data_IF_380161268822
#
_entry.id   IF_380161268822
#
_cell.length_a   1.000
_cell.length_b   1.000
_cell.length_c   1.000
_cell.angle_alpha   90.00
_cell.angle_beta   90.00
_cell.angle_gamma   90.00
#
_symmetry.space_group_name_H-M   'P 1'
#
loop_
_entity.id
_entity.type
_entity.pdbx_description
1 polymer ?
#
# COMPACT_ATOMS: atom_id res chain seq x y z
N UNK A 1 27.03 6.26 20.08
CA UNK A 1 25.79 5.57 20.09
C UNK A 1 25.12 5.94 18.83
N UNK A 2 24.67 5.01 17.80
CA UNK A 2 24.04 5.14 16.82
C UNK A 2 22.95 6.11 16.78
N UNK A 3 22.97 6.89 15.39
CA UNK A 3 22.12 8.30 15.49
C UNK A 3 21.01 7.90 14.36
N UNK A 4 20.10 8.75 14.10
CA UNK A 4 18.60 8.02 13.43
C UNK A 4 19.28 8.11 11.47
N UNK A 5 20.12 9.04 11.27
CA UNK A 5 20.59 9.06 10.63
C UNK A 5 21.87 8.14 9.75
N UNK A 6 22.45 7.26 11.08
CA UNK A 6 22.95 5.93 10.73
C UNK A 6 22.16 4.55 10.07
N UNK A 7 20.65 4.82 9.91
CA UNK A 7 19.86 3.79 9.55
C UNK A 7 19.18 3.92 8.32
N UNK A 8 20.27 5.09 7.46
CA UNK A 8 20.21 4.71 6.11
C UNK A 8 21.24 4.04 5.47
N UNK A 9 20.81 3.29 5.18
CA UNK A 9 21.99 1.99 4.31
C UNK A 9 21.96 1.97 3.04
N UNK A 10 20.69 2.36 2.37
CA UNK A 10 20.38 2.05 1.10
C UNK A 10 20.58 3.49 0.57
N UNK A 11 21.40 3.52 -0.49
CA UNK A 11 21.38 4.22 -1.59
C UNK A 11 19.84 4.84 -2.40
N UNK A 12 19.44 3.92 -2.79
CA UNK A 12 17.71 4.49 -3.58
C UNK A 12 17.17 2.94 -3.45
N UNK A 13 15.66 2.73 -3.41
CA UNK A 13 14.73 1.71 -4.12
C UNK A 13 13.90 2.51 -5.46
N UNK A 14 14.24 1.42 -5.94
CA UNK A 14 13.38 1.85 -7.25
C UNK A 14 12.14 0.80 -7.16
N UNK A 15 10.62 1.63 -7.62
CA UNK A 15 9.47 0.73 -7.63
C UNK A 15 9.13 1.30 -9.27
N UNK A 16 9.60 0.10 -10.17
CA UNK A 16 9.70 0.08 -11.56
C UNK A 16 9.03 -0.73 -12.29
N UNK A 17 9.35 -0.90 -13.72
CA UNK A 17 8.78 -2.18 -14.41
C UNK A 17 6.95 -2.38 -14.41
N UNK A 18 6.71 -0.95 -13.70
CA UNK A 18 5.00 -1.65 -13.90
C UNK A 18 3.91 -1.90 -14.79
N UNK A 19 3.60 -3.47 -14.39
CA UNK A 19 2.96 -3.85 -15.68
C UNK A 19 1.74 -4.12 -15.43
N UNK A 20 0.48 -3.39 -15.61
CA UNK A 20 -0.83 -3.89 -15.81
C UNK A 20 -1.57 -4.71 -16.69
N UNK A 21 -2.28 -5.91 -16.15
CA UNK A 21 -2.72 -6.98 -16.87
C UNK A 21 -4.24 -7.03 -16.53
N UNK A 22 -4.87 -7.85 -17.11
CA UNK A 22 -6.56 -7.32 -16.72
C UNK A 22 -7.26 -8.09 -15.20
N UNK A 23 -5.88 -8.81 -14.94
CA UNK A 23 -6.33 -9.89 -13.80
C UNK A 23 -5.09 -9.95 -13.00
N UNK A 24 -3.73 -9.04 -13.50
CA UNK A 24 -2.37 -8.66 -12.23
C UNK A 24 -1.59 -7.44 -12.67
N UNK A 25 -1.24 -7.33 -11.53
CA UNK A 25 -0.34 -5.81 -11.24
C UNK A 25 1.03 -6.23 -10.83
N UNK A 26 2.52 -5.99 -11.62
CA UNK A 26 3.10 -6.04 -10.92
C UNK A 26 4.26 -4.82 -11.20
N UNK A 27 5.32 -4.84 -10.19
CA UNK A 27 6.51 -3.94 -10.06
C UNK A 27 7.89 -4.99 -9.72
N UNK A 28 8.75 -3.94 -10.45
CA UNK A 28 9.95 -4.49 -10.06
C UNK A 28 10.52 -3.50 -8.56
N UNK A 29 10.90 -4.23 -7.09
CA UNK A 29 11.63 -3.56 -6.49
C UNK A 29 13.01 -3.54 -6.48
N UNK A 30 14.02 -2.68 -6.86
CA UNK A 30 15.05 -2.74 -7.14
C UNK A 30 15.57 -1.83 -5.88
N UNK A 31 16.53 -2.48 -5.39
CA UNK A 31 17.60 -1.40 -4.09
C UNK A 31 18.60 -1.69 -4.05
N UNK A 32 19.27 -0.71 -4.17
CA UNK A 32 20.67 -0.10 -4.32
C UNK A 32 21.67 -0.14 -2.96
N UNK A 33 22.30 -0.56 -2.87
CA UNK A 33 23.07 -0.54 -1.47
C UNK A 33 23.96 0.47 -1.69
N UNK A 34 24.81 0.94 -0.82
CA UNK A 34 25.80 2.02 -0.68
C UNK A 34 27.41 1.38 -0.99
N UNK A 35 27.39 0.18 -1.72
CA UNK A 35 28.67 -0.24 -2.30
C UNK A 35 28.47 -0.19 -4.00
N UNK A 36 27.01 0.27 -4.11
CA UNK A 36 26.51 0.09 -5.48
C UNK A 36 25.67 -1.75 -6.17
N UNK A 37 26.00 -2.63 -5.11
CA UNK A 37 25.54 -3.69 -5.37
C UNK A 37 23.63 -3.48 -5.39
N UNK A 38 23.01 -4.53 -6.43
CA UNK A 38 21.78 -4.10 -6.29
C UNK A 38 20.99 -5.68 -6.68
N UNK A 39 20.00 -5.41 -5.64
CA UNK A 39 18.85 -7.00 -5.24
C UNK A 39 17.75 -6.10 -6.09
N UNK A 40 16.49 -6.77 -6.71
CA UNK A 40 15.63 -7.20 -6.96
C UNK A 40 14.80 -8.22 -7.42
N UNK A 41 13.40 -7.70 -7.04
CA UNK A 41 12.16 -9.10 -6.63
C UNK A 41 11.24 -8.07 -7.17
N UNK A 42 10.20 -9.06 -7.69
CA UNK A 42 8.82 -8.46 -8.26
C UNK A 42 7.70 -8.45 -6.84
N UNK A 43 6.93 -7.74 -6.71
CA UNK A 43 5.84 -7.68 -6.11
C UNK A 43 4.92 -7.65 -7.47
N UNK A 44 4.00 -8.77 -7.17
CA UNK A 44 2.51 -9.78 -8.14
C UNK A 44 1.51 -9.45 -7.06
N UNK A 45 0.70 -8.93 -7.72
CA UNK A 45 -1.05 -9.16 -7.29
C UNK A 45 -1.63 -9.52 -8.15
N UNK A 46 -2.42 -10.85 -8.03
CA UNK A 46 -3.30 -12.05 -9.06
C UNK A 46 -4.63 -11.60 -8.99
N UNK A 47 -5.38 -11.23 -9.79
CA UNK A 47 -7.07 -11.48 -9.44
C UNK A 47 -7.69 -12.83 -10.26
N UNK A 48 -8.78 -12.87 -9.23
CA UNK A 48 -9.89 -14.20 -10.42
C UNK A 48 -10.80 -13.47 -10.81
N UNK A 49 -10.72 -12.31 -11.47
CA UNK A 49 -11.30 -11.07 -12.06
C UNK A 49 -10.39 -10.34 -12.84
N UNK A 50 -11.33 -9.42 -14.10
CA UNK A 50 -10.84 -8.46 -14.99
C UNK A 50 -11.24 -7.41 -13.49
N UNK A 51 -10.08 -6.48 -13.36
CA UNK A 51 -9.98 -5.41 -12.73
C UNK A 51 -9.71 -4.33 -13.36
N UNK A 52 -8.61 -4.39 -14.34
CA UNK A 52 -7.42 -3.68 -14.86
C UNK A 52 -7.76 -3.31 -16.28
N UNK A 53 -7.64 -2.03 -16.81
CA UNK A 53 -7.35 -1.77 -18.50
C UNK A 53 -6.47 -1.16 -18.41
N UNK A 54 -5.11 -1.84 -18.63
CA UNK A 54 -3.79 -0.48 -18.86
C UNK A 54 -4.08 0.58 -20.07
N UNK A 55 -5.30 0.89 -20.51
CA UNK A 55 -5.66 1.88 -21.18
C UNK A 55 -6.40 3.08 -20.45
N UNK A 56 -6.98 2.61 -19.41
CA UNK A 56 -7.69 3.60 -18.66
C UNK A 56 -6.53 4.30 -17.39
N UNK A 57 -6.46 5.83 -17.71
CA UNK A 57 -5.31 5.85 -16.83
C UNK A 57 -5.81 5.82 -15.13
N UNK A 58 -7.25 5.61 -14.93
CA UNK A 58 -7.69 4.90 -13.23
C UNK A 58 -7.09 3.69 -12.90
N UNK A 59 -6.99 2.85 -13.44
CA UNK A 59 -6.56 1.33 -13.69
C UNK A 59 -5.13 1.53 -13.11
N UNK A 60 -4.24 2.37 -13.94
CA UNK A 60 -2.93 2.23 -14.26
C UNK A 60 -2.31 3.41 -13.14
N UNK A 61 -3.62 4.29 -12.12
CA UNK A 61 -3.05 4.79 -11.16
C UNK A 61 -3.14 4.24 -10.47
N UNK A 62 -4.45 3.67 -10.14
CA UNK A 62 -4.62 2.67 -9.16
C UNK A 62 -3.72 1.78 -8.54
N UNK A 63 -3.48 0.84 -9.89
CA UNK A 63 -2.48 -0.40 -10.05
C UNK A 63 -0.90 0.38 -9.35
N UNK A 64 -0.48 1.78 -9.93
CA UNK A 64 0.77 2.36 -9.14
C UNK A 64 0.55 2.39 -8.09
N UNK A 65 -0.72 2.59 -7.36
CA UNK A 65 -0.64 3.07 -5.71
C UNK A 65 -0.68 1.94 -4.64
N UNK A 66 -1.40 0.52 -5.71
CA UNK A 66 -1.12 -0.51 -5.05
C UNK A 66 0.45 -1.01 -4.66
N UNK A 67 0.63 -1.28 -6.03
CA UNK A 67 2.47 -1.65 -5.79
C UNK A 67 3.26 -0.43 -5.01
N UNK A 68 3.10 0.63 -4.69
CA UNK A 68 3.86 1.32 -3.97
C UNK A 68 3.67 1.30 -2.64
N UNK A 69 2.65 0.56 -1.50
CA UNK A 69 2.44 0.09 -0.41
C UNK A 69 3.40 -0.27 0.20
N UNK A 70 4.34 -1.07 -0.38
CA UNK A 70 5.39 -1.74 0.20
C UNK A 70 6.93 -0.75 0.92
N UNK A 71 6.93 -0.36 -0.06
CA UNK A 71 8.01 0.76 -0.16
C UNK A 71 7.95 2.17 1.17
N UNK A 72 6.83 1.93 1.81
CA UNK A 72 6.41 3.25 2.89
C UNK A 72 7.24 2.61 3.98
N UNK A 73 7.57 1.38 4.03
CA UNK A 73 8.59 0.69 5.40
C UNK A 73 9.49 1.40 5.61
N UNK A 74 10.05 1.78 4.16
CA UNK A 74 11.73 1.56 4.06
C UNK A 74 12.49 3.30 3.71
N UNK A 75 11.48 4.05 3.92
CA UNK A 75 11.59 5.73 4.34
C UNK A 75 12.90 5.90 4.97
N UNK A 76 13.12 5.56 6.29
CA UNK A 76 14.16 5.57 6.98
C UNK A 76 15.73 5.39 7.35
N UNK A 77 15.34 4.11 5.52
CA UNK A 77 16.43 3.46 5.37
C UNK A 77 17.09 3.88 3.84
N UNK A 78 16.34 4.45 3.40
CA UNK A 78 16.86 4.93 1.59
C UNK A 78 17.49 6.66 1.82
N UNK A 79 18.57 6.67 1.38
CA UNK A 79 18.46 7.82 0.39
C UNK A 79 17.51 8.76 -0.51
N UNK A 80 17.11 7.47 -1.46
CA UNK A 80 15.46 8.10 -1.86
C UNK A 80 15.06 7.08 -2.72
N UNK A 81 13.43 7.56 -2.74
CA UNK A 81 13.04 6.29 -3.11
C UNK A 81 12.29 6.79 -4.50
N UNK A 82 12.21 6.16 -5.79
CA UNK A 82 11.50 6.96 -6.89
C UNK A 82 10.82 5.83 -7.17
N UNK A 83 9.32 6.32 -7.32
CA UNK A 83 8.39 5.58 -7.83
C UNK A 83 7.98 6.03 -9.21
N UNK A 84 8.11 4.71 -10.08
CA UNK A 84 7.49 4.83 -11.43
C UNK A 84 6.41 4.31 -11.94
N UNK A 85 5.48 5.33 -12.44
CA UNK A 85 4.08 5.07 -12.35
C UNK A 85 3.18 5.92 -12.38
N UNK A 86 1.71 6.37 -12.65
CA UNK A 86 1.40 7.27 -13.28
C UNK A 86 0.87 8.80 -11.97
N UNK A 87 0.86 8.09 -10.57
CA UNK A 87 0.68 8.75 -9.79
C UNK A 87 0.04 10.98 -10.00
N UNK A 88 -1.24 10.75 -9.71
CA UNK A 88 -1.76 11.86 -9.19
C UNK A 88 -0.80 12.92 -8.42
N UNK A 89 -1.37 14.19 -8.01
CA UNK A 89 -1.32 14.72 -7.02
C UNK A 89 -1.33 14.60 -5.64
N UNK A 90 -2.55 14.14 -6.08
CA UNK A 90 -3.33 13.78 -4.72
C UNK A 90 -2.48 12.22 -3.92
N UNK A 91 -2.24 11.46 -4.89
CA UNK A 91 -1.41 10.21 -4.46
C UNK A 91 0.10 10.56 -4.27
N UNK A 92 0.91 11.42 -4.68
CA UNK A 92 2.17 11.97 -4.36
C UNK A 92 2.31 12.39 -2.82
N UNK A 93 1.09 13.21 -2.84
CA UNK A 93 0.99 13.71 -1.14
C UNK A 93 0.76 12.88 -0.51
N UNK A 94 -0.31 11.93 -0.76
CA UNK A 94 -0.50 10.91 0.37
C UNK A 94 0.97 9.58 0.55
N UNK A 95 1.57 9.37 -0.52
CA UNK A 95 2.59 8.95 -0.54
C UNK A 95 3.80 9.40 0.51
N UNK A 96 4.00 10.62 0.56
CA UNK A 96 4.97 11.42 1.10
C UNK A 96 4.03 11.69 2.46
N UNK A 97 3.02 11.84 2.87
CA UNK A 97 2.65 12.13 4.59
C UNK A 97 2.39 10.76 4.98
N UNK A 98 2.20 9.48 4.25
CA UNK A 98 2.18 8.28 4.60
C UNK A 98 3.38 7.65 5.23
N UNK A 99 4.77 8.17 4.33
CA UNK A 99 6.01 7.49 4.52
C UNK A 99 6.74 8.25 4.86
N UNK A 100 6.32 9.70 6.03
CA UNK A 100 6.50 10.38 7.02
C UNK A 100 6.04 9.74 8.29
N UNK A 101 4.76 9.36 8.24
CA UNK A 101 3.78 8.15 9.32
C UNK A 101 4.85 7.37 9.76
N UNK A 102 4.86 6.44 8.87
CA UNK A 102 5.34 5.30 8.66
C UNK A 102 6.92 5.39 9.63
N UNK A 103 7.40 6.34 8.99
CA UNK A 103 8.73 6.58 9.37
C UNK A 103 8.93 6.60 10.87
N UNK A 104 7.97 7.82 10.96
CA UNK A 104 7.81 8.06 13.08
C UNK A 104 7.72 6.72 13.61
N UNK A 105 6.56 6.16 12.70
CA UNK A 105 5.82 4.90 13.61
C UNK A 105 6.85 4.00 13.86
N UNK A 106 8.10 3.59 12.80
CA UNK A 106 8.98 2.25 13.02
C UNK A 106 10.25 3.53 13.86
N UNK A 107 10.11 4.09 13.77
CA UNK A 107 11.41 4.75 14.90
C UNK A 107 10.77 4.47 16.60
N UNK A 108 9.46 5.16 16.50
CA UNK A 108 9.00 4.95 18.09
C UNK A 108 8.77 3.50 18.33
N UNK A 109 8.51 2.81 17.34
CA UNK A 109 8.17 1.47 17.85
C UNK A 109 9.05 0.46 18.02
N UNK A 110 10.11 0.47 17.08
CA UNK A 110 11.14 -0.50 16.97
C UNK A 110 12.16 0.07 17.33
N UNK A 111 12.52 1.03 17.46
CA UNK A 111 13.77 1.91 18.05
C UNK A 111 14.07 2.15 19.38
N UNK A 112 12.67 2.86 20.23
CA UNK A 112 12.88 3.79 20.83
C UNK A 112 12.06 2.68 21.79
N UNK A 113 11.50 2.06 22.10
CA UNK A 113 10.75 1.42 22.36
C UNK A 113 11.72 -0.05 22.24
N UNK A 114 11.85 -0.83 23.90
CA UNK A 114 12.20 -1.60 23.88
C UNK A 114 12.27 -3.06 23.11
N UNK A 115 13.23 -3.05 22.06
CA UNK A 115 12.96 -4.86 21.02
C UNK A 115 14.53 -5.46 21.19
N UNK A 116 14.22 -6.78 22.11
CA UNK A 116 15.19 -7.86 21.91
C UNK A 116 15.74 -8.15 20.87
N UNK A 117 15.30 -8.29 19.41
CA UNK A 117 16.00 -7.90 18.17
C UNK A 117 17.38 -7.12 17.73
N UNK A 118 17.31 -5.72 18.07
CA UNK A 118 18.03 -4.91 17.89
C UNK A 118 19.83 -5.48 18.75
N UNK A 119 20.53 -5.16 17.73
CA UNK A 119 21.92 -5.44 18.40
C UNK A 119 22.69 -3.92 18.04
N UNK A 120 23.68 -4.19 18.93
CA UNK A 120 24.38 -2.93 19.44
C UNK A 120 25.18 -2.17 17.83
N UNK A 121 25.05 -1.48 17.46
CA UNK A 121 24.69 0.00 18.16
C UNK A 121 23.55 0.73 17.99
N UNK A 122 22.67 -0.13 17.41
CA UNK A 122 21.14 0.28 17.42
C UNK A 122 20.73 -0.26 18.62
N UNK A 123 21.17 -0.89 19.19
CA UNK A 123 19.70 -1.61 20.37
C UNK A 123 19.79 -0.14 21.26
N UNK A 124 20.06 1.12 21.12
CA UNK A 124 20.21 2.02 21.82
C UNK A 124 20.70 3.31 21.66
N UNK A 125 19.65 3.20 20.41
CA UNK A 125 19.53 4.81 19.14
C UNK A 125 19.59 6.10 20.38
N UNK A 126 20.22 7.16 19.99
CA UNK A 126 19.75 8.01 20.36
C UNK A 126 18.90 9.00 20.30
N UNK A 127 17.64 9.31 20.91
CA UNK A 127 16.54 10.38 21.14
C UNK A 127 16.95 11.64 20.14
N UNK A 128 16.15 11.91 19.27
CA UNK A 128 16.53 13.52 18.48
C UNK A 128 15.35 13.73 17.89
N UNK A 129 15.06 14.62 18.13
CA UNK A 129 13.34 15.51 17.78
C UNK A 129 13.85 15.92 16.25
N UNK A 130 13.04 15.60 14.86
CA UNK A 130 13.72 16.07 13.75
C UNK A 130 12.00 17.04 13.40
N UNK A 131 12.17 17.99 12.37
CA UNK A 131 11.06 18.24 11.42
C UNK A 131 10.67 17.14 10.75
N UNK A 132 11.35 16.23 10.05
CA UNK A 132 10.46 15.06 9.59
C UNK A 132 11.63 13.74 9.65
N UNK A 133 10.93 12.74 9.78
CA UNK A 133 11.68 11.63 10.08
C UNK A 133 12.25 10.56 8.54
N UNK A 134 11.73 10.57 7.60
CA UNK A 134 11.67 10.39 6.61
C UNK A 134 13.23 10.84 6.66
N UNK A 135 13.92 9.67 6.15
CA UNK A 135 15.20 10.28 5.30
C UNK A 135 14.98 10.17 3.73
N UNK A 136 14.86 9.35 3.28
CA UNK A 136 14.57 9.41 1.84
C UNK A 136 13.70 10.45 1.43
N UNK A 137 14.83 11.30 -0.05
CA UNK A 137 13.98 11.76 -0.96
C UNK A 137 12.89 11.21 -1.84
N UNK A 138 11.17 11.44 -2.01
CA UNK A 138 10.30 11.32 -3.11
C UNK A 138 10.92 11.30 -4.58
N UNK A 139 11.39 10.84 -5.58
CA UNK A 139 10.84 10.94 -6.48
C UNK A 139 10.02 9.91 -7.37
N UNK A 140 9.03 10.76 -8.07
CA UNK A 140 7.66 10.12 -9.30
C UNK A 140 8.10 10.50 -10.57
N UNK A 141 7.98 9.43 -11.40
CA UNK A 141 8.62 9.05 -12.46
C UNK A 141 7.17 8.51 -13.19
N UNK A 142 7.15 8.66 -14.32
CA UNK A 142 6.05 8.02 -15.14
C UNK A 142 6.20 7.41 -16.89
N UNK A 143 7.64 6.04 -16.73
CA UNK A 143 8.46 5.97 -17.88
C UNK A 143 6.91 4.83 -18.88
N UNK A 144 6.63 3.69 -18.03
CA UNK A 144 5.73 2.77 -18.52
C UNK A 144 4.55 3.51 -19.12
N UNK A 145 3.61 4.44 -19.14
CA UNK A 145 2.60 4.99 -19.15
C UNK A 145 2.89 6.64 -19.60
N UNK A 146 3.67 7.19 -20.54
CA UNK A 146 4.06 8.43 -20.59
C UNK A 146 2.45 9.16 -20.94
N UNK A 147 1.99 8.53 -21.99
CA UNK A 147 0.75 9.39 -22.92
C UNK A 147 -0.67 9.20 -22.11
N UNK A 148 -0.45 8.73 -21.03
CA UNK A 148 -1.61 8.52 -20.17
C UNK A 148 -1.83 9.47 -19.18
N UNK A 149 -2.89 10.40 -18.78
CA UNK A 149 -3.03 11.50 -17.67
C UNK A 149 -4.36 11.13 -17.23
N UNK A 150 -4.85 11.48 -15.60
CA UNK A 150 -5.25 11.38 -15.14
C UNK A 150 -6.30 12.80 -14.94
N UNK A 151 -7.72 12.01 -15.57
CA UNK A 151 -8.59 13.35 -15.97
C UNK A 151 -9.47 13.31 -14.34
N UNK A 152 -9.80 14.16 -13.92
CA UNK A 152 -10.12 14.90 -12.66
C UNK A 152 -11.99 14.59 -12.75
N UNK A 153 -12.41 12.91 -12.80
CA UNK A 153 -13.84 13.40 -13.03
C UNK A 153 -14.45 13.37 -11.41
N UNK A 154 -15.94 14.17 -11.30
CA UNK A 154 -16.54 14.34 -10.37
C UNK A 154 -17.66 13.31 -10.44
N UNK A 155 -17.16 12.29 -9.81
CA UNK A 155 -18.26 11.28 -9.62
C UNK A 155 -19.06 11.65 -8.72
N UNK A 156 -20.65 11.33 -8.51
CA UNK A 156 -21.83 11.11 -8.01
C UNK A 156 -21.64 10.01 -7.25
N UNK A 157 -21.94 9.82 -6.10
CA UNK A 157 -22.40 8.79 -5.64
C UNK A 157 -23.63 8.13 -5.32
N UNK A 158 -23.81 6.82 -5.47
CA UNK A 158 -25.26 6.15 -5.37
C UNK A 158 -25.65 6.34 -4.37
N UNK A 159 -26.75 7.18 -4.20
CA UNK A 159 -26.99 7.84 -2.55
C UNK A 159 -27.68 6.64 -1.56
N UNK A 160 -27.67 5.33 -2.54
CA UNK A 160 -28.87 3.99 -1.92
C UNK A 160 -27.43 3.01 -1.79
N UNK A 161 -26.53 2.41 -2.64
CA UNK A 161 -25.54 1.77 -2.23
C UNK A 161 -24.20 2.09 -1.57
N UNK A 162 -23.95 1.05 -0.95
CA UNK A 162 -23.27 1.16 0.00
C UNK A 162 -21.90 0.25 0.01
N UNK A 163 -20.83 0.49 0.29
CA UNK A 163 -19.71 -0.15 0.13
C UNK A 163 -18.97 -0.67 1.88
N UNK A 164 -19.27 -1.69 2.05
CA UNK A 164 -18.58 -1.92 3.48
C UNK A 164 -17.67 -2.91 3.24
N UNK A 165 -16.28 -2.37 3.80
CA UNK A 165 -15.23 -3.30 4.02
C UNK A 165 -15.55 -4.41 5.51
N UNK A 166 -15.52 -5.80 4.88
CA UNK A 166 -16.47 -6.79 5.60
C UNK A 166 -15.22 -7.46 5.65
N UNK A 167 -14.65 -7.60 7.45
CA UNK A 167 -13.85 -8.69 7.75
C UNK A 167 -14.56 -10.09 8.25
N UNK A 168 -15.48 -10.00 7.92
CA UNK A 168 -16.44 -11.53 8.45
C UNK A 168 -16.55 -11.57 9.75
N UNK A 169 -16.25 -10.29 10.98
CA UNK A 169 -16.16 -9.96 12.31
C UNK A 169 -18.11 -9.77 12.84
N UNK A 170 -18.11 -9.67 13.90
CA UNK A 170 -19.23 -8.94 14.45
C UNK A 170 -19.95 -7.56 13.83
N UNK A 171 -18.66 -6.81 14.10
CA UNK A 171 -19.08 -5.12 13.77
C UNK A 171 -19.72 -4.93 12.04
N UNK A 172 -18.86 -5.88 11.48
CA UNK A 172 -19.16 -5.75 9.73
C UNK A 172 -20.29 -6.35 9.34
N UNK A 173 -20.62 -7.47 9.81
CA UNK A 173 -21.61 -8.16 9.59
C UNK A 173 -22.69 -7.51 10.43
N UNK A 174 -22.79 -6.72 11.26
CA UNK A 174 -23.99 -6.16 11.88
C UNK A 174 -24.26 -4.93 11.23
N UNK A 175 -22.94 -4.33 10.40
CA UNK A 175 -22.76 -3.18 9.55
C UNK A 175 -23.64 -3.71 8.59
N UNK A 176 -23.36 -4.74 7.78
CA UNK A 176 -24.31 -5.66 6.55
C UNK A 176 -25.87 -5.48 6.81
N UNK A 177 -26.04 -5.97 7.96
CA UNK A 177 -27.31 -6.25 8.39
C UNK A 177 -28.31 -4.73 8.02
N UNK A 178 -27.95 -3.91 8.93
CA UNK A 178 -28.38 -2.32 8.85
C UNK A 178 -28.21 -1.87 7.66
N UNK A 179 -27.39 -1.97 6.69
CA UNK A 179 -27.27 -1.33 5.52
C UNK A 179 -28.26 -2.35 4.35
N UNK A 180 -28.47 -3.65 4.75
CA UNK A 180 -29.75 -4.37 4.08
C UNK A 180 -30.92 -4.13 4.25
N UNK A 181 -31.37 -3.15 5.62
CA UNK A 181 -32.97 -2.45 5.78
C UNK A 181 -32.58 -1.23 5.51
N UNK A 182 -31.18 -0.53 5.04
CA UNK A 182 -31.89 0.68 4.94
C UNK A 182 -31.15 1.23 3.19
N UNK A 183 -30.64 -0.14 2.76
CA UNK A 183 -30.18 0.59 1.26
C UNK A 183 -29.61 -1.30 0.42
N UNK A 184 -28.60 -1.00 -0.30
CA UNK A 184 -27.91 -2.00 -1.28
C UNK A 184 -26.76 -1.94 -0.83
N UNK A 185 -26.27 -3.19 0.07
CA UNK A 185 -25.07 -3.17 0.80
C UNK A 185 -24.11 -4.01 -0.26
N UNK A 186 -22.99 -3.69 -0.78
CA UNK A 186 -21.84 -3.90 -1.67
C UNK A 186 -20.71 -4.48 -0.67
N UNK A 187 -20.40 -6.11 0.03
CA UNK A 187 -19.72 -6.23 1.17
C UNK A 187 -18.01 -6.57 0.15
N UNK A 188 -17.12 -5.70 0.40
CA UNK A 188 -15.74 -6.24 0.42
C UNK A 188 -15.04 -6.96 1.05
N UNK A 189 -14.46 -7.59 0.95
CA UNK A 189 -14.02 -8.65 1.75
C UNK A 189 -11.89 -8.28 0.90
N UNK A 190 -11.24 -7.63 2.08
CA UNK A 190 -10.19 -7.71 2.06
C UNK A 190 -9.12 -8.40 2.84
N UNK A 191 -8.08 -8.74 2.62
CA UNK A 191 -6.76 -9.73 3.02
C UNK A 191 -6.32 -8.51 3.97
N UNK A 192 -6.48 -8.88 5.30
CA UNK A 192 -5.39 -8.85 6.45
C UNK A 192 -4.72 -9.57 6.70
N UNK A 193 -3.39 -8.64 7.26
CA UNK A 193 -1.87 -9.92 7.86
C UNK A 193 -3.01 -10.61 8.91
N UNK A 194 -1.99 -11.65 9.25
CA UNK A 194 -2.69 -12.18 10.28
C UNK A 194 -3.50 -13.32 10.10
N UNK A 195 -4.27 -13.61 11.41
CA UNK A 195 -5.18 -14.86 12.09
C UNK A 195 -6.39 -14.05 10.94
N UNK A 196 -6.68 -12.75 10.99
CA UNK A 196 -8.00 -12.25 10.67
C UNK A 196 -8.35 -12.88 9.25
N UNK A 197 -7.65 -13.29 8.36
CA UNK A 197 -7.90 -13.70 7.03
C UNK A 197 -8.79 -15.12 7.53
N UNK A 198 -8.44 -15.65 8.01
CA UNK A 198 -9.38 -17.03 8.17
C UNK A 198 -10.95 -16.98 8.44
N UNK A 199 -11.49 -15.74 9.48
CA UNK A 199 -12.33 -15.20 9.44
C UNK A 199 -13.26 -14.49 8.23
N UNK A 200 -12.77 -13.81 6.92
CA UNK A 200 -12.80 -12.70 6.36
C UNK A 200 -13.25 -13.92 5.19
N UNK A 201 -12.08 -14.84 4.73
CA UNK A 201 -12.31 -15.99 3.75
C UNK A 201 -13.43 -16.83 4.59
N UNK A 202 -14.12 -17.18 5.06
CA UNK A 202 -15.21 -18.33 5.34
C UNK A 202 -16.27 -17.48 5.28
N UNK A 203 -16.44 -16.49 6.02
CA UNK A 203 -17.59 -14.87 5.95
C UNK A 203 -17.69 -15.33 4.49
N UNK A 204 -16.62 -14.27 3.75
CA UNK A 204 -16.82 -14.16 2.00
C UNK A 204 -17.17 -15.78 1.60
N UNK A 205 -16.90 -16.96 1.56
CA UNK A 205 -17.50 -18.34 0.69
C UNK A 205 -19.06 -18.34 1.04
N UNK A 206 -19.83 -18.11 2.15
CA UNK A 206 -20.99 -17.90 2.27
C UNK A 206 -21.82 -17.01 1.76
N UNK A 207 -21.14 -15.49 1.73
CA UNK A 207 -21.86 -14.39 1.52
C UNK A 207 -21.77 -14.60 -0.55
N UNK A 208 -20.86 -14.94 -0.97
CA UNK A 208 -20.95 -15.51 -2.87
C UNK A 208 -21.89 -15.74 -2.73
N UNK A 209 -22.60 -17.33 -1.77
CA UNK A 209 -23.89 -17.84 -1.93
C UNK A 209 -24.99 -17.02 -1.97
N UNK A 210 -25.00 -16.33 -1.00
CA UNK A 210 -26.12 -15.36 -0.37
C UNK A 210 -26.46 -14.35 -0.65
N UNK A 211 -25.47 -13.44 -1.18
CA UNK A 211 -25.12 -12.02 -1.59
C UNK A 211 -24.51 -11.88 -2.60
N UNK A 212 -25.40 -11.26 -4.00
CA UNK A 212 -24.82 -11.61 -5.01
C UNK A 212 -23.75 -10.15 -5.22
N UNK A 213 -23.93 -9.18 -4.85
CA UNK A 213 -22.70 -8.10 -4.56
C UNK A 213 -21.88 -8.20 -3.74
N UNK A 214 -21.51 -9.47 -3.26
CA UNK A 214 -19.86 -9.81 -2.81
C UNK A 214 -18.86 -9.71 -3.73
N UNK A 215 -18.13 -8.89 -3.01
CA UNK A 215 -16.67 -8.76 -3.90
C UNK A 215 -15.64 -8.96 -3.44
N UNK A 216 -14.56 -9.81 -3.61
CA UNK A 216 -13.16 -9.98 -3.36
C UNK A 216 -12.16 -9.83 -4.88
N UNK A 217 -11.60 -8.21 -4.42
CA UNK A 217 -10.86 -8.24 -4.76
C UNK A 217 -8.97 -8.76 -4.46
N UNK A 218 -9.07 -10.00 -4.69
CA UNK A 218 -7.87 -10.67 -3.86
C UNK A 218 -6.85 -10.57 -4.82
N UNK A 219 -5.82 -10.96 -3.93
CA UNK A 219 -4.25 -11.34 -4.21
C UNK A 219 -3.55 -12.63 -3.32
#
# INVERSE_FOLDING_TARGET
MARISDLVVFQQMLVHEVTVEPKRVKATYTVIHRDGSRVSNQLIYTYNSIYFDKTRPRDVNLASIMLAQVALNYGLFCEEIVFDGLYDEVDQRFLKDMMENTSREILVLKFYSKNEFLKPPFDNLEHEKRPAYTAAKLTFRNTAYPTLAIEKVNLSPSENEYVILSSGGKDSLLTYGIIKELGIPHPVFINEAGRHWFTAVNAHQYYQEIEPNTVKPWC
#
